data_IF_716072897185
#
_entry.id   IF_716072897185
#
_cell.length_a   1.000
_cell.length_b   1.000
_cell.length_c   1.000
_cell.angle_alpha   90.00
_cell.angle_beta   90.00
_cell.angle_gamma   90.00
#
_symmetry.space_group_name_H-M   'P 1'
#
loop_
_entity.id
_entity.type
_entity.pdbx_description
1 polymer ?
#
# COMPACT_ATOMS: atom_id res chain seq x y z
N UNK A 1 -12.72 -30.54 15.64
CA UNK A 1 -14.17 -29.75 14.83
C UNK A 1 -15.82 -29.86 15.80
N UNK A 2 -15.86 -30.70 16.34
CA UNK A 2 -17.08 -30.68 17.11
C UNK A 2 -18.30 -29.81 17.52
N UNK A 3 -17.43 -28.63 18.45
CA UNK A 3 -17.78 -27.69 18.75
C UNK A 3 -18.15 -26.79 17.96
N UNK A 4 -17.36 -26.42 16.67
CA UNK A 4 -17.08 -25.54 15.71
C UNK A 4 -18.74 -26.27 14.85
N UNK A 5 -19.28 -27.33 14.95
CA UNK A 5 -20.48 -27.73 14.09
C UNK A 5 -21.60 -27.07 14.98
N UNK A 6 -21.35 -26.43 16.58
CA UNK A 6 -22.51 -26.14 17.34
C UNK A 6 -22.95 -24.62 17.33
N UNK A 7 -21.81 -23.80 16.43
CA UNK A 7 -21.94 -22.52 16.34
C UNK A 7 -22.98 -22.36 15.57
N UNK A 8 -23.85 -20.84 16.35
CA UNK A 8 -25.21 -20.62 15.22
C UNK A 8 -24.90 -19.75 14.91
N UNK A 9 -25.65 -19.09 13.78
CA UNK A 9 -25.85 -17.41 13.74
C UNK A 9 -26.07 -16.37 14.40
N UNK A 10 -26.67 -17.06 15.48
CA UNK A 10 -26.66 -15.85 16.85
C UNK A 10 -25.41 -16.00 17.32
N UNK A 11 -24.68 -16.80 17.48
CA UNK A 11 -23.48 -16.88 18.01
C UNK A 11 -22.12 -15.84 17.69
N UNK A 12 -22.27 -16.36 16.12
CA UNK A 12 -21.65 -15.06 14.96
C UNK A 12 -22.18 -14.18 15.33
N UNK A 13 -23.58 -13.26 15.67
CA UNK A 13 -24.23 -11.98 15.38
C UNK A 13 -23.42 -11.21 16.76
N UNK A 14 -23.51 -12.22 17.95
CA UNK A 14 -23.19 -12.02 19.43
C UNK A 14 -21.90 -11.42 19.20
N UNK A 15 -20.69 -12.44 18.30
CA UNK A 15 -19.39 -12.40 18.21
C UNK A 15 -19.28 -10.64 17.79
N UNK A 16 -20.12 -10.55 16.75
CA UNK A 16 -19.73 -9.29 15.81
C UNK A 16 -20.47 -8.20 16.95
N UNK A 17 -21.43 -8.22 17.51
CA UNK A 17 -21.34 -7.10 18.72
C UNK A 17 -20.51 -6.98 19.67
N UNK A 18 -20.08 -7.91 20.10
CA UNK A 18 -19.01 -7.94 21.11
C UNK A 18 -17.75 -7.11 20.50
N UNK A 19 -17.05 -7.43 19.23
CA UNK A 19 -16.02 -7.01 18.46
C UNK A 19 -16.03 -5.59 18.28
N UNK A 20 -17.55 -4.91 18.03
CA UNK A 20 -17.92 -3.83 18.14
C UNK A 20 -17.42 -2.57 18.95
N UNK A 21 -17.10 -3.40 20.30
CA UNK A 21 -16.41 -2.34 20.84
C UNK A 21 -15.90 -3.30 22.45
N UNK A 22 -14.66 -3.39 22.56
CA UNK A 22 -14.35 -4.26 23.68
C UNK A 22 -13.42 -3.44 24.11
N UNK A 23 -12.76 -4.25 25.67
CA UNK A 23 -11.82 -3.72 26.20
C UNK A 23 -10.49 -4.84 26.32
N UNK A 24 -9.41 -4.52 26.08
CA UNK A 24 -8.55 -6.00 26.26
C UNK A 24 -8.09 -6.01 28.41
N UNK A 25 -7.49 -6.81 28.46
CA UNK A 25 -6.51 -7.36 29.72
C UNK A 25 -5.86 -6.17 30.24
N UNK A 26 -5.20 -4.83 29.12
CA UNK A 26 -4.57 -3.84 29.92
C UNK A 26 -5.37 -2.38 29.59
N UNK A 27 -6.80 -3.13 29.41
CA UNK A 27 -7.83 -1.60 30.11
C UNK A 27 -7.63 -1.09 28.26
N UNK A 28 -7.01 -1.53 27.44
CA UNK A 28 -7.26 -0.58 26.52
C UNK A 28 -8.48 -1.09 25.15
N UNK A 29 -8.90 0.37 24.71
CA UNK A 29 -10.48 -0.12 24.38
C UNK A 29 -10.14 0.13 22.74
N UNK A 30 -11.16 -1.30 22.25
CA UNK A 30 -11.37 -1.15 20.74
C UNK A 30 -12.63 -1.03 20.33
N UNK A 31 -12.51 -0.38 18.90
CA UNK A 31 -13.64 0.08 18.51
C UNK A 31 -13.52 -0.13 17.01
N UNK A 32 -14.43 -1.20 16.53
CA UNK A 32 -14.30 -2.34 15.43
C UNK A 32 -15.49 -1.39 14.60
N UNK A 33 -15.36 -0.58 13.11
CA UNK A 33 -16.46 -0.13 12.39
C UNK A 33 -16.76 -1.92 11.56
N UNK A 34 -18.02 -0.91 10.84
CA UNK A 34 -18.53 -2.14 9.90
C UNK A 34 -17.70 -2.62 9.39
N UNK A 35 -16.43 -2.07 8.14
CA UNK A 35 -15.62 -2.33 7.09
C UNK A 35 -15.03 -3.39 7.89
N UNK A 36 -14.40 -3.32 9.23
CA UNK A 36 -13.83 -4.02 10.03
C UNK A 36 -14.72 -5.61 10.47
N UNK A 37 -15.73 -5.45 10.69
CA UNK A 37 -17.06 -6.55 11.43
C UNK A 37 -16.84 -7.58 9.79
N UNK A 38 -17.34 -6.52 8.85
CA UNK A 38 -17.32 -7.23 7.36
C UNK A 38 -16.06 -7.82 6.90
N UNK A 39 -14.80 -7.99 7.02
CA UNK A 39 -13.72 -8.19 6.66
C UNK A 39 -13.59 -9.39 8.13
N UNK A 40 -14.11 -9.36 9.23
CA UNK A 40 -14.02 -10.72 9.83
C UNK A 40 -14.99 -11.58 9.83
N UNK A 41 -16.22 -11.15 9.31
CA UNK A 41 -17.21 -12.01 9.09
C UNK A 41 -16.98 -12.76 8.10
N UNK A 42 -16.28 -11.90 6.58
CA UNK A 42 -15.61 -12.16 5.47
C UNK A 42 -14.74 -13.54 6.02
N UNK A 43 -13.73 -13.32 6.78
CA UNK A 43 -12.64 -14.66 7.21
C UNK A 43 -13.40 -16.31 7.66
N UNK A 44 -14.31 -15.59 8.54
CA UNK A 44 -15.42 -16.90 9.31
C UNK A 44 -15.76 -17.51 8.01
N UNK A 45 -16.50 -16.79 7.15
CA UNK A 45 -17.20 -17.63 6.11
C UNK A 45 -16.33 -18.10 5.08
N UNK A 46 -15.12 -17.43 5.09
CA UNK A 46 -14.04 -18.85 3.94
C UNK A 46 -13.60 -19.32 4.76
N UNK A 47 -13.77 -19.57 6.36
CA UNK A 47 -12.99 -20.73 6.95
C UNK A 47 -14.15 -22.09 6.81
N UNK A 48 -14.99 -21.50 7.01
CA UNK A 48 -16.26 -22.34 6.81
C UNK A 48 -16.91 -23.01 6.20
N UNK A 49 -16.99 -22.14 4.74
CA UNK A 49 -16.81 -22.97 3.72
C UNK A 49 -15.80 -23.62 3.03
N UNK A 50 -14.06 -24.03 3.88
CA UNK A 50 -13.25 -24.56 3.32
C UNK A 50 -13.72 -25.94 3.92
N UNK A 51 -14.18 -26.08 5.44
CA UNK A 51 -13.67 -27.06 6.32
C UNK A 51 -14.85 -27.69 5.65
N UNK A 52 -16.26 -27.25 5.29
CA UNK A 52 -17.19 -27.79 5.21
C UNK A 52 -17.33 -28.55 3.98
N UNK A 53 -16.67 -27.80 2.65
CA UNK A 53 -16.28 -28.77 1.66
C UNK A 53 -15.19 -29.93 1.73
N UNK A 54 -14.39 -29.92 2.88
CA UNK A 54 -13.36 -31.15 3.69
C UNK A 54 -14.17 -32.06 4.28
N UNK A 55 -15.12 -31.76 4.47
CA UNK A 55 -16.42 -33.08 5.20
C UNK A 55 -16.00 -32.49 6.41
N UNK A 56 -15.04 -32.06 7.02
CA UNK A 56 -14.88 -31.66 8.68
C UNK A 56 -15.83 -30.82 9.49
N UNK A 57 -16.71 -30.14 8.86
CA UNK A 57 -17.85 -29.38 9.44
C UNK A 57 -19.41 -29.74 8.44
N UNK A 58 -20.58 -29.75 9.24
CA UNK A 58 -21.50 -30.01 8.36
C UNK A 58 -22.59 -28.82 8.80
N UNK A 59 -22.28 -27.34 9.43
CA UNK A 59 -23.15 -26.48 9.34
C UNK A 59 -21.89 -25.39 8.97
N UNK A 60 -22.61 -24.04 8.03
CA UNK A 60 -22.21 -22.96 7.71
C UNK A 60 -22.57 -22.05 8.60
N UNK A 61 -23.03 -21.45 9.67
CA UNK A 61 -23.57 -20.72 10.56
C UNK A 61 -23.18 -19.28 9.84
N UNK A 62 -21.55 -18.68 9.21
CA UNK A 62 -21.55 -17.54 9.36
C UNK A 62 -21.93 -16.84 7.68
N UNK A 63 -22.27 -18.23 6.70
CA UNK A 63 -23.13 -17.76 5.36
C UNK A 63 -24.29 -17.33 5.23
N UNK A 64 -25.14 -17.73 6.60
CA UNK A 64 -26.50 -17.01 6.94
C UNK A 64 -26.41 -15.65 7.59
N UNK A 65 -25.42 -15.18 8.19
CA UNK A 65 -25.45 -13.87 9.00
C UNK A 65 -25.05 -12.28 8.02
N UNK A 66 -26.02 -11.81 7.95
CA UNK A 66 -25.98 -10.48 7.11
C UNK A 66 -24.50 -9.87 7.02
N UNK A 67 -24.25 -9.57 5.91
CA UNK A 67 -22.76 -8.83 6.30
C UNK A 67 -23.41 -7.14 6.48
N UNK A 68 -22.71 -6.66 7.24
CA UNK A 68 -22.44 -5.26 7.77
C UNK A 68 -22.79 -4.46 6.83
N UNK A 69 -23.69 -2.92 6.99
CA UNK A 69 -24.05 -2.63 5.75
C UNK A 69 -22.48 -1.46 5.87
N UNK A 70 -21.73 -1.35 4.28
CA UNK A 70 -20.24 -0.45 4.56
C UNK A 70 -20.92 0.79 3.84
N UNK A 71 -20.97 1.84 4.70
CA UNK A 71 -21.16 3.04 4.07
C UNK A 71 -19.96 3.91 2.64
N UNK A 72 -19.80 4.12 1.75
CA UNK A 72 -18.69 4.17 1.35
C UNK A 72 -18.80 5.62 1.45
N UNK A 73 -17.50 6.31 2.22
CA UNK A 73 -17.05 7.64 2.37
C UNK A 73 -16.78 8.38 1.06
N UNK A 74 -16.96 9.44 0.62
CA UNK A 74 -16.96 10.41 -0.50
C UNK A 74 -15.22 9.70 -0.81
N UNK A 75 -14.36 9.26 -1.28
CA UNK A 75 -13.15 9.59 -1.96
C UNK A 75 -12.72 10.81 -2.05
N UNK A 76 -12.00 11.46 -1.04
CA UNK A 76 -10.81 12.85 -1.18
C UNK A 76 -10.32 12.40 -1.94
N UNK A 77 -10.18 13.52 -3.61
CA UNK A 77 -8.86 13.27 -4.54
C UNK A 77 -8.10 14.55 -4.86
N UNK A 78 -7.17 14.51 -4.95
CA UNK A 78 -6.51 15.89 -5.26
C UNK A 78 -7.03 16.71 -6.32
N UNK A 79 -7.49 17.76 -6.53
CA UNK A 79 -7.40 18.83 -7.64
C UNK A 79 -6.63 18.88 -8.18
N UNK A 80 -6.65 19.19 -9.75
CA UNK A 80 -5.37 19.37 -10.58
C UNK A 80 -4.32 20.54 -10.12
N UNK A 81 -4.59 21.38 -9.05
CA UNK A 81 -4.02 22.83 -9.42
C UNK A 81 -3.11 22.34 -7.77
N UNK A 82 -4.04 21.49 -6.67
CA UNK A 82 -3.26 20.79 -5.76
C UNK A 82 -2.25 19.65 -5.85
N UNK A 83 -2.19 19.42 -7.26
CA UNK A 83 -1.04 18.25 -7.32
C UNK A 83 0.01 18.91 -8.10
N UNK A 84 -0.40 20.11 -8.35
CA UNK A 84 0.66 21.16 -8.98
C UNK A 84 1.71 21.90 -7.55
N UNK A 85 0.29 22.09 -6.80
CA UNK A 85 1.05 22.40 -5.48
C UNK A 85 2.35 21.63 -4.44
N UNK A 86 1.74 20.79 -4.74
CA UNK A 86 2.39 18.98 -4.03
C UNK A 86 3.54 19.06 -4.72
N UNK A 87 3.83 19.30 -5.95
CA UNK A 87 5.22 19.22 -6.98
C UNK A 87 5.84 19.93 -6.77
N UNK A 88 5.37 21.06 -6.53
CA UNK A 88 6.12 23.00 -6.17
C UNK A 88 6.79 22.65 -4.98
N UNK A 89 5.90 22.33 -4.12
CA UNK A 89 6.68 21.80 -3.21
C UNK A 89 7.55 20.76 -1.94
N UNK A 90 7.53 20.05 -3.30
CA UNK A 90 8.64 18.98 -3.33
C UNK A 90 9.62 19.68 -4.09
N UNK A 91 9.32 20.15 -5.43
CA UNK A 91 11.02 20.66 -5.62
C UNK A 91 11.38 21.78 -4.75
N UNK A 92 10.56 23.11 -4.28
CA UNK A 92 11.58 23.94 -3.82
C UNK A 92 11.83 23.85 -2.16
N UNK A 93 10.86 23.00 -1.30
CA UNK A 93 11.00 22.63 -0.04
C UNK A 93 10.51 23.87 0.55
N UNK A 94 9.31 24.63 0.19
CA UNK A 94 8.91 25.53 0.96
C UNK A 94 8.15 25.01 1.72
N UNK A 95 8.29 26.14 3.05
CA UNK A 95 7.33 25.61 4.58
C UNK A 95 8.64 24.55 4.92
N UNK A 96 9.65 24.39 4.56
CA UNK A 96 10.72 23.29 5.36
C UNK A 96 11.73 23.91 6.88
N UNK A 97 11.41 23.75 7.76
CA UNK A 97 12.54 24.26 8.85
C UNK A 97 14.04 23.75 8.35
N UNK A 98 15.12 24.68 8.52
CA UNK A 98 16.64 24.63 8.26
C UNK A 98 16.96 23.21 8.24
N UNK A 99 16.48 22.13 9.30
CA UNK A 99 17.12 21.45 9.36
C UNK A 99 16.15 20.36 8.04
N UNK A 100 15.08 20.12 8.45
CA UNK A 100 14.51 20.12 7.16
C UNK A 100 15.12 20.02 5.77
N UNK A 101 15.29 21.05 5.17
CA UNK A 101 15.76 21.57 4.12
C UNK A 101 17.32 20.89 3.76
N UNK A 102 18.29 20.45 4.74
CA UNK A 102 18.96 19.53 5.07
C UNK A 102 19.29 18.03 4.49
N UNK A 103 17.94 17.76 4.75
CA UNK A 103 17.55 16.13 4.25
C UNK A 103 16.75 15.94 2.94
N UNK A 104 15.82 17.25 3.05
CA UNK A 104 15.33 17.53 1.51
C UNK A 104 16.18 17.90 0.22
N UNK A 105 17.12 18.75 0.43
CA UNK A 105 18.50 18.58 -0.53
C UNK A 105 19.31 17.43 -1.04
N UNK A 106 18.77 16.42 -0.49
CA UNK A 106 19.54 15.07 -0.44
C UNK A 106 18.22 14.02 -1.20
N UNK A 107 17.16 14.37 -0.70
CA UNK A 107 15.86 13.39 -1.24
C UNK A 107 14.90 14.01 -2.60
N UNK A 108 15.13 15.45 -2.61
CA UNK A 108 14.28 15.95 -3.46
C UNK A 108 14.25 15.45 -4.97
N UNK A 109 15.26 15.18 -5.47
CA UNK A 109 15.03 14.41 -6.99
C UNK A 109 14.47 13.39 -7.00
N UNK A 110 14.67 12.21 -5.63
CA UNK A 110 14.08 11.30 -5.78
C UNK A 110 12.56 11.14 -5.50
N UNK A 111 12.37 12.40 -4.60
CA UNK A 111 11.20 12.16 -3.85
C UNK A 111 10.17 12.85 -5.07
N UNK A 112 10.56 13.82 -5.60
CA UNK A 112 9.68 13.92 -7.24
C UNK A 112 9.81 12.81 -7.83
N UNK A 113 11.30 12.32 -8.62
CA UNK A 113 11.02 11.00 -9.27
C UNK A 113 9.42 9.97 -9.13
N UNK A 114 9.71 9.89 -7.28
CA UNK A 114 8.52 8.85 -6.98
C UNK A 114 7.12 9.41 -7.32
N UNK A 115 6.78 10.63 -6.96
CA UNK A 115 5.86 11.46 -6.87
C UNK A 115 5.23 11.35 -8.51
N UNK A 116 5.96 11.77 -9.45
CA UNK A 116 5.25 12.12 -10.58
C UNK A 116 4.98 10.66 -11.41
N UNK A 117 6.23 9.24 -10.72
CA UNK A 117 5.78 7.97 -11.06
C UNK A 117 4.14 7.63 -10.59
N UNK A 118 4.27 8.13 -9.40
CA UNK A 118 2.87 7.77 -8.88
C UNK A 118 1.31 8.33 -9.51
N UNK A 119 1.61 10.05 -9.88
CA UNK A 119 0.78 10.89 -10.20
C UNK A 119 0.43 10.10 -11.96
N UNK A 120 1.56 9.95 -12.76
CA UNK A 120 1.39 9.44 -13.55
C UNK A 120 0.98 8.03 -14.14
N UNK A 121 1.17 7.00 -13.20
CA UNK A 121 1.14 5.68 -13.91
C UNK A 121 0.46 4.46 -12.75
N UNK A 122 -0.34 5.37 -11.03
CA UNK A 122 -1.14 4.63 -10.72
C UNK A 122 -0.41 3.45 -9.52
N UNK A 123 1.37 2.99 -10.10
CA UNK A 123 1.49 2.36 -9.61
C UNK A 123 1.59 2.17 -7.74
N UNK A 124 1.82 1.30 -7.20
CA UNK A 124 1.68 0.68 -5.99
C UNK A 124 2.54 0.82 -5.77
N UNK A 125 3.11 1.56 -4.33
CA UNK A 125 4.25 1.71 -3.35
C UNK A 125 4.76 0.23 -3.31
N UNK A 126 4.51 -1.30 -3.28
CA UNK A 126 5.14 -2.06 -3.23
C UNK A 126 5.64 -2.46 -5.21
N UNK A 127 5.04 -1.88 -5.58
CA UNK A 127 5.56 -2.25 -7.18
C UNK A 127 6.98 -1.12 -7.41
N UNK A 128 6.49 -0.13 -6.35
CA UNK A 128 7.61 0.93 -7.12
C UNK A 128 9.05 0.67 -6.39
N UNK A 129 9.00 0.09 -4.86
CA UNK A 129 10.02 0.14 -4.21
C UNK A 129 10.69 -1.29 -4.82
N UNK A 130 10.09 -1.96 -5.66
CA UNK A 130 10.92 -2.83 -6.49
C UNK A 130 11.82 -2.53 -7.63
N UNK A 131 11.29 -1.35 -8.16
CA UNK A 131 12.23 -1.57 -9.75
C UNK A 131 13.58 -1.21 -9.49
N UNK A 132 14.43 -1.56 -10.33
CA UNK A 132 15.53 -1.98 -10.46
C UNK A 132 15.78 -0.84 -11.80
N UNK A 133 17.45 -0.49 -11.85
CA UNK A 133 17.83 0.70 -12.85
C UNK A 133 17.24 0.05 -13.71
N UNK A 134 17.87 -1.28 -14.48
CA UNK A 134 17.71 -1.74 -15.54
C UNK A 134 16.09 -2.01 -16.14
N UNK A 135 15.16 -1.97 -15.14
CA UNK A 135 13.70 -2.03 -15.36
C UNK A 135 13.19 -0.73 -16.75
N UNK A 136 13.97 -0.13 -16.48
CA UNK A 136 13.67 1.37 -16.95
C UNK A 136 13.76 1.64 -18.58
N UNK A 137 13.00 1.58 -19.58
CA UNK A 137 13.50 1.81 -20.56
C UNK A 137 13.08 3.44 -21.19
N UNK A 138 14.34 4.32 -21.16
CA UNK A 138 13.75 5.98 -21.34
C UNK A 138 13.86 5.85 -22.77
N UNK A 139 13.87 5.24 -23.63
CA UNK A 139 13.87 5.40 -25.05
C UNK A 139 12.18 5.63 -26.12
N UNK A 140 11.66 4.14 -25.03
CA UNK A 140 10.15 4.19 -25.21
C UNK A 140 8.86 4.99 -24.23
N UNK A 141 9.86 5.02 -23.19
CA UNK A 141 8.98 5.74 -21.97
C UNK A 141 8.49 4.68 -21.11
N UNK A 142 9.13 3.49 -20.64
CA UNK A 142 8.68 2.31 -20.29
C UNK A 142 9.18 2.01 -18.89
N UNK A 143 8.19 1.45 -18.16
CA UNK A 143 9.02 0.44 -17.24
C UNK A 143 8.11 -0.58 -17.05
N UNK A 144 9.16 -1.51 -16.51
CA UNK A 144 8.50 -3.26 -16.35
C UNK A 144 8.17 -3.15 -14.61
N UNK A 145 7.68 -3.72 -14.18
CA UNK A 145 7.03 -4.12 -12.73
C UNK A 145 6.45 -5.53 -12.86
N UNK A 146 6.57 -5.81 -11.29
CA UNK A 146 6.18 -7.39 -11.22
C UNK A 146 4.59 -7.09 -9.97
N UNK A 147 3.37 -7.34 -10.86
CA UNK A 147 2.59 -7.68 -9.77
C UNK A 147 2.20 -8.58 -8.78
N UNK A 148 1.29 -8.38 -8.26
CA UNK A 148 0.94 -9.65 -6.87
C UNK A 148 0.51 -10.65 -7.92
N UNK A 149 0.98 -11.50 -7.33
CA UNK A 149 0.65 -13.03 -7.86
C UNK A 149 2.32 -13.45 -9.05
N UNK A 150 3.28 -12.81 -9.16
CA UNK A 150 4.00 -12.77 -9.73
C UNK A 150 4.29 -12.50 -11.36
N UNK A 151 3.40 -12.15 -11.77
CA UNK A 151 3.20 -11.58 -13.15
C UNK A 151 4.54 -10.03 -13.92
N UNK A 152 4.65 -10.61 -14.38
CA UNK A 152 5.19 -9.17 -14.81
C UNK A 152 4.26 -8.28 -16.18
N UNK A 153 4.62 -6.77 -15.83
CA UNK A 153 3.39 -5.71 -16.87
C UNK A 153 4.37 -4.82 -17.03
N UNK A 154 4.17 -4.09 -18.00
CA UNK A 154 4.91 -2.92 -18.73
C UNK A 154 4.04 -1.96 -18.57
N UNK A 155 4.24 -0.82 -17.68
CA UNK A 155 3.80 0.76 -17.53
C UNK A 155 4.63 1.87 -18.44
N UNK A 156 3.96 2.48 -18.68
CA UNK A 156 4.68 3.94 -19.80
C UNK A 156 3.99 5.07 -18.63
N UNK A 157 5.36 6.21 -18.61
CA UNK A 157 5.36 7.40 -17.91
C UNK A 157 5.53 8.29 -18.73
N UNK A 158 4.87 9.55 -18.42
CA UNK A 158 4.87 11.01 -19.33
C UNK A 158 6.15 11.46 -19.41
N UNK A 159 6.38 12.74 -20.31
CA UNK A 159 7.61 13.41 -20.12
C UNK A 159 7.77 14.41 -18.86
N UNK A 160 6.93 14.06 -17.68
CA UNK A 160 7.30 15.01 -16.48
C UNK A 160 8.46 13.77 -15.58
N UNK A 161 7.70 12.80 -15.88
CA UNK A 161 7.85 11.68 -14.98
C UNK A 161 9.39 11.43 -15.72
N UNK A 162 9.52 11.02 -16.97
CA UNK A 162 11.01 11.33 -17.26
C UNK A 162 11.57 12.41 -17.56
N UNK A 163 11.24 13.75 -17.35
CA UNK A 163 12.77 14.78 -16.40
C UNK A 163 12.99 14.19 -14.99
N UNK A 164 11.86 13.89 -14.51
CA UNK A 164 11.90 13.76 -12.78
C UNK A 164 13.40 12.17 -12.73
N UNK A 165 12.76 11.38 -13.76
CA UNK A 165 13.37 9.85 -13.01
C UNK A 165 14.93 10.51 -13.78
N UNK A 166 14.92 10.68 -14.93
CA UNK A 166 16.46 11.14 -15.58
C UNK A 166 17.44 12.49 -14.80
N UNK A 167 16.81 13.34 -14.10
CA UNK A 167 17.18 14.00 -13.17
C UNK A 167 17.81 13.36 -11.68
N UNK A 168 17.11 11.98 -10.96
CA UNK A 168 17.35 11.10 -10.03
C UNK A 168 18.64 10.39 -10.73
N UNK A 169 18.66 10.17 -11.93
CA UNK A 169 19.90 9.11 -12.48
C UNK A 169 20.89 9.74 -12.18
N UNK A 170 21.02 10.96 -12.40
CA UNK A 170 22.60 11.69 -12.18
C UNK A 170 22.81 11.40 -10.72
N UNK A 171 22.15 12.03 -9.76
CA UNK A 171 21.94 11.70 -8.20
C UNK A 171 22.73 10.08 -8.04
N UNK A 172 21.47 9.34 -8.71
CA UNK A 172 21.60 7.85 -8.35
C UNK A 172 23.20 7.16 -8.62
N UNK A 173 23.74 7.52 -9.95
CA UNK A 173 24.62 7.30 -10.37
C UNK A 173 25.91 7.35 -9.77
N UNK A 174 26.15 8.21 -8.77
CA UNK A 174 26.90 8.98 -7.71
C UNK A 174 26.58 8.56 -6.53
N UNK A 175 26.15 7.78 -6.45
CA UNK A 175 25.36 6.71 -4.96
C UNK A 175 26.07 5.54 -4.86
N UNK A 176 26.89 5.04 -4.19
CA UNK A 176 27.32 4.29 -3.17
C UNK A 176 26.45 3.18 -2.67
N UNK A 177 25.78 2.28 -3.51
CA UNK A 177 24.67 1.56 -2.88
C UNK A 177 24.85 0.91 -1.63
N UNK A 178 23.92 0.45 -0.96
CA UNK A 178 24.77 -1.03 0.01
C UNK A 178 25.24 -2.63 -0.79
N UNK A 179 25.74 -3.24 0.12
CA UNK A 179 26.10 -4.50 -0.23
C UNK A 179 24.08 -4.96 -0.86
N UNK A 180 23.83 -6.05 -1.94
CA UNK A 180 22.64 -6.15 -2.34
C UNK A 180 21.74 -4.97 -2.60
N UNK A 181 22.12 -4.20 -2.70
CA UNK A 181 21.01 -2.80 -2.78
C UNK A 181 21.44 -2.09 -4.52
N UNK A 182 22.58 -2.86 -5.55
CA UNK A 182 23.08 -1.97 -6.46
C UNK A 182 21.79 -1.82 -7.48
N UNK A 183 21.52 -2.47 -7.41
CA UNK A 183 20.53 -2.80 -8.74
C UNK A 183 19.23 -1.51 -8.43
N UNK A 184 19.02 -1.83 -7.34
CA UNK A 184 17.70 -0.70 -6.89
C UNK A 184 17.70 0.56 -7.69
N UNK A 185 16.50 0.92 -8.10
CA UNK A 185 16.13 2.61 -8.34
C UNK A 185 16.50 3.38 -7.64
N UNK A 186 15.46 3.57 -6.25
CA UNK A 186 15.40 3.97 -5.17
C UNK A 186 15.91 3.59 -3.89
N UNK A 187 16.65 4.60 -3.60
CA UNK A 187 17.88 4.83 -2.24
C UNK A 187 17.16 5.20 -1.32
N UNK A 188 16.96 4.50 -0.13
CA UNK A 188 17.15 5.42 1.50
C UNK A 188 18.31 6.11 1.45
N UNK A 189 18.35 7.54 2.66
CA UNK A 189 19.75 7.98 2.78
C UNK A 189 20.63 6.97 3.44
N UNK A 190 20.31 5.76 4.07
CA UNK A 190 21.30 4.57 4.39
C UNK A 190 21.88 3.72 3.05
N UNK A 191 21.77 4.22 1.43
CA UNK A 191 22.15 3.54 0.27
C UNK A 191 21.62 1.95 0.40
N UNK A 192 20.28 1.71 1.03
CA UNK A 192 19.42 0.56 1.26
C UNK A 192 17.92 1.40 -0.21
N UNK A 193 17.89 -0.01 -1.01
CA UNK A 193 16.52 0.03 -1.46
C UNK A 193 15.70 0.72 -0.68
N UNK A 194 14.43 1.17 -0.81
CA UNK A 194 13.31 1.77 -0.15
C UNK A 194 12.28 0.63 -0.09
N UNK A 195 11.97 1.18 1.40
CA UNK A 195 11.07 0.08 1.88
C UNK A 195 9.46 0.63 1.70
N UNK A 196 8.27 -0.21 1.58
CA UNK A 196 7.15 0.34 1.88
C UNK A 196 6.76 1.43 3.27
N UNK A 197 7.92 1.24 4.14
CA UNK A 197 7.42 1.90 5.29
C UNK A 197 8.73 2.92 5.18
N UNK A 198 9.37 3.26 4.18
CA UNK A 198 10.78 4.00 4.37
C UNK A 198 9.88 5.76 4.78
#
# INVERSE_FOLDING_TARGET
>A
FGDLDRVTTSTIEDFLSYISYYTDEENKEYINGDRAKARKLSTLRAFYKYFCRKEKLTTNAPSLVNQPTIRDKAIVRLEPNEVANLLDAVQSGEGLTEKQKQFHKRTQARDLAILTLFLGTGIRISELVGINIDDINFSENEFSIIRKGGNQDILVFGDEARAALLNYMLEREQMNAAEGHEEALFLSLQSKRLTVRA
#
